data_IF_959958365147
#
_entry.id   IF_959958365147
#
_cell.length_a   1.000
_cell.length_b   1.000
_cell.length_c   1.000
_cell.angle_alpha   90.00
_cell.angle_beta   90.00
_cell.angle_gamma   90.00
#
_symmetry.space_group_name_H-M   'P 1'
#
loop_
_entity.id
_entity.type
_entity.pdbx_description
1 polymer ?
#
# COMPACT_ATOMS: atom_id res chain seq x y z
N UNK A 1 -17.66 19.78 18.35
CA UNK A 1 -17.35 18.73 17.46
C UNK A 1 -17.17 17.30 17.72
N UNK A 2 -17.44 16.12 17.11
CA UNK A 2 -17.13 14.87 17.68
C UNK A 2 -15.65 15.15 17.96
N UNK A 3 -15.01 14.32 19.32
CA UNK A 3 -13.61 14.74 19.41
C UNK A 3 -12.92 13.58 18.98
N UNK A 4 -13.64 12.73 18.40
CA UNK A 4 -12.35 11.90 17.20
C UNK A 4 -12.99 11.41 15.98
N UNK A 5 -12.82 12.00 15.06
CA UNK A 5 -13.12 12.00 13.53
C UNK A 5 -11.23 11.66 13.30
N UNK A 6 -11.31 10.19 12.69
CA UNK A 6 -9.78 10.10 12.13
C UNK A 6 -9.62 10.74 10.87
N UNK A 7 -8.37 11.17 10.69
CA UNK A 7 -8.08 11.45 9.17
C UNK A 7 -7.78 9.92 8.32
N UNK A 8 -8.54 9.94 7.05
CA UNK A 8 -8.27 9.09 6.36
C UNK A 8 -6.84 9.18 5.51
N UNK A 9 -6.05 8.58 4.99
CA UNK A 9 -5.29 8.62 4.00
C UNK A 9 -5.03 7.96 3.13
N UNK A 10 -5.55 7.81 1.62
CA UNK A 10 -4.94 6.87 0.92
C UNK A 10 -4.02 6.72 0.02
N UNK A 11 -2.92 5.88 0.31
CA UNK A 11 -1.81 6.37 -0.81
C UNK A 11 -1.88 4.87 -1.84
N UNK A 12 -2.07 5.53 -2.87
CA UNK A 12 -1.54 4.11 -4.09
C UNK A 12 -0.60 3.99 -4.89
N UNK A 13 0.03 3.32 -5.05
CA UNK A 13 1.31 3.40 -6.23
C UNK A 13 0.89 2.99 -7.16
N UNK A 14 1.84 3.35 -8.45
CA UNK A 14 1.17 2.52 -9.65
C UNK A 14 2.14 2.01 -9.96
N UNK A 15 2.26 0.86 -10.66
CA UNK A 15 2.60 -0.50 -10.75
C UNK A 15 3.83 -1.01 -9.81
N UNK A 16 3.67 -0.88 -8.40
CA UNK A 16 4.42 -1.07 -7.54
C UNK A 16 4.41 -2.62 -7.27
N UNK A 17 5.65 -3.57 -7.58
CA UNK A 17 6.21 -4.66 -7.02
C UNK A 17 5.72 -5.18 -5.65
N UNK A 18 5.68 -6.14 -5.25
CA UNK A 18 5.81 -6.84 -4.01
C UNK A 18 7.08 -6.94 -3.32
N UNK A 19 8.09 -7.59 -4.74
CA UNK A 19 9.04 -7.71 -3.78
C UNK A 19 10.34 -6.03 -4.04
N UNK A 20 9.36 -5.03 -4.26
CA UNK A 20 10.42 -3.77 -4.32
C UNK A 20 10.47 -3.24 -2.64
N UNK A 21 9.30 -4.25 -1.59
CA UNK A 21 9.61 -3.74 -0.14
C UNK A 21 10.29 -4.70 1.17
N UNK A 22 10.81 -3.46 1.16
CA UNK A 22 11.91 -4.12 2.38
C UNK A 22 11.02 -4.72 3.04
N UNK A 23 10.04 -4.69 4.23
CA UNK A 23 9.17 -5.87 5.43
C UNK A 23 8.93 -6.68 4.70
N UNK A 24 8.67 -6.99 3.16
CA UNK A 24 8.21 -8.36 2.24
C UNK A 24 9.65 -8.98 1.96
N UNK A 25 10.55 -8.48 2.40
CA UNK A 25 11.84 -9.54 1.75
C UNK A 25 13.18 -8.64 1.09
N UNK A 26 14.60 -9.28 0.88
CA UNK A 26 15.18 -9.00 0.39
C UNK A 26 15.00 -8.12 -0.65
N UNK A 27 15.29 -6.68 -0.76
CA UNK A 27 15.34 -5.95 -2.05
C UNK A 27 16.48 -4.92 -2.23
N UNK A 28 17.24 -4.53 -3.68
CA UNK A 28 17.97 -3.45 -3.47
C UNK A 28 16.89 -1.88 -3.59
N UNK A 29 15.80 -2.02 -3.39
CA UNK A 29 14.83 -0.88 -3.22
C UNK A 29 15.39 -0.18 -1.60
N UNK A 30 15.53 1.15 -1.42
CA UNK A 30 15.47 1.16 0.37
C UNK A 30 13.97 2.33 0.16
N UNK A 31 13.26 1.23 0.93
CA UNK A 31 11.55 1.50 1.60
C UNK A 31 11.59 2.02 3.01
N UNK A 32 12.56 2.80 3.53
CA UNK A 32 12.27 3.11 5.21
C UNK A 32 11.53 3.35 5.80
N UNK A 33 10.67 4.46 5.32
CA UNK A 33 9.43 4.91 5.33
C UNK A 33 8.28 3.94 5.31
N UNK A 34 8.34 3.24 4.59
CA UNK A 34 7.27 2.33 3.92
C UNK A 34 6.98 0.95 5.24
N UNK A 35 8.35 0.49 5.46
CA UNK A 35 8.94 -0.36 6.30
C UNK A 35 8.50 -0.01 7.79
N UNK A 36 9.19 1.33 8.03
CA UNK A 36 8.25 1.53 9.36
C UNK A 36 6.37 1.86 9.49
N UNK A 37 5.97 2.15 8.29
CA UNK A 37 4.80 1.99 8.30
C UNK A 37 4.16 0.56 8.60
N UNK A 38 5.13 -0.46 7.72
CA UNK A 38 4.32 -1.96 8.23
C UNK A 38 4.44 -2.55 9.62
N UNK A 39 6.02 -1.56 10.31
CA UNK A 39 5.93 -2.43 11.47
C UNK A 39 4.71 -1.01 12.80
N UNK A 40 4.64 -0.37 12.52
CA UNK A 40 3.56 0.62 12.86
C UNK A 40 2.01 0.18 12.98
N UNK A 41 2.02 -0.57 11.97
CA UNK A 41 0.22 -0.81 11.54
C UNK A 41 -0.04 -2.47 11.03
N UNK A 42 -0.32 -2.45 10.34
CA UNK A 42 -0.62 -4.46 9.93
C UNK A 42 -0.76 -4.24 8.39
N UNK A 43 0.05 -5.06 8.14
CA UNK A 43 0.55 -6.05 6.68
C UNK A 43 -0.10 -6.73 6.05
N UNK A 44 -1.04 -6.84 5.13
CA UNK A 44 -1.48 -7.64 4.20
C UNK A 44 -0.80 -8.91 2.85
N UNK A 45 -0.15 -9.74 3.25
CA UNK A 45 0.96 -10.16 2.55
C UNK A 45 0.09 -11.05 1.39
N UNK A 46 -1.25 -11.26 1.39
CA UNK A 46 -2.13 -12.02 0.01
C UNK A 46 -2.78 -10.87 -0.70
N UNK A 47 -2.97 -9.68 -0.50
CA UNK A 47 -3.45 -8.30 -1.41
C UNK A 47 -3.31 -8.99 -3.12
N UNK A 48 -4.49 -9.48 -3.65
CA UNK A 48 -4.64 -9.44 -5.03
C UNK A 48 -5.58 -8.13 -5.74
N UNK A 49 -4.97 -7.43 -6.75
CA UNK A 49 -5.66 -6.78 -7.32
C UNK A 49 -6.81 -7.13 -8.11
N UNK A 50 -8.11 -6.98 -8.54
CA UNK A 50 -9.09 -7.61 -9.49
C UNK A 50 -8.64 -7.31 -10.99
N UNK A 51 -8.10 -6.67 -11.37
CA UNK A 51 -7.71 -6.17 -12.65
C UNK A 51 -5.84 -5.82 -12.71
N UNK A 52 -5.39 -6.84 -13.77
CA UNK A 52 -3.40 -6.79 -13.84
C UNK A 52 -3.78 -4.82 -14.58
N UNK A 53 -4.60 -4.68 -15.27
CA UNK A 53 -4.70 -3.47 -15.98
C UNK A 53 -4.69 -1.72 -15.17
N UNK A 54 -3.86 -0.66 -15.58
CA UNK A 54 -4.02 0.29 -14.70
C UNK A 54 -5.59 0.95 -14.88
N UNK A 55 -6.09 0.63 -16.19
CA UNK A 55 -7.71 0.93 -16.72
C UNK A 55 -8.35 0.28 -16.65
N UNK A 56 -9.23 -0.09 -15.91
CA UNK A 56 -9.62 0.78 -14.75
C UNK A 56 -9.79 -0.05 -13.22
N UNK A 57 -9.52 0.21 -12.51
CA UNK A 57 -9.31 0.32 -10.87
C UNK A 57 -10.07 1.00 -10.08
N UNK A 58 -10.37 2.48 -10.80
CA UNK A 58 -11.03 3.75 -10.65
C UNK A 58 -12.61 3.98 -11.55
N UNK A 59 -12.93 2.82 -12.38
CA UNK A 59 -14.52 3.38 -13.34
C UNK A 59 -15.50 3.03 -12.16
N UNK A 60 -15.47 3.78 -11.54
CA UNK A 60 -17.22 4.54 -11.04
C UNK A 60 -18.10 4.03 -12.60
N UNK A 61 -18.79 2.64 -12.05
CA UNK A 61 -20.07 2.50 -13.24
C UNK A 61 -20.93 1.92 -12.16
#
# INVERSE_FOLDING_TARGET
MPETQPNILLILTDQQRADTLGFLGQTPCKTPHLDRLAAEGLCFENTITPSPLCTPRWAIG
#
